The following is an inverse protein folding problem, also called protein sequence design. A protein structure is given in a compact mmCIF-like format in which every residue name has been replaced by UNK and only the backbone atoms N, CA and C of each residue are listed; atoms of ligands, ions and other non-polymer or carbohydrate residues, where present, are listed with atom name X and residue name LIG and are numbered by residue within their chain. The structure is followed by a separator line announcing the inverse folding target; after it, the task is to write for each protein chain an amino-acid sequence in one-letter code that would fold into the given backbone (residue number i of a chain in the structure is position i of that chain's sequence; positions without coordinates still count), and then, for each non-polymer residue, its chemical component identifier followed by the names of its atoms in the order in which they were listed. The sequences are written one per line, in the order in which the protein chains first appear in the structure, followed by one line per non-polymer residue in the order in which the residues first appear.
data_IF_672275129639
#
_entry.id   IF_672275129639
#
_cell.length_a   1.000
_cell.length_b   1.000
_cell.length_c   1.000
_cell.angle_alpha   90.00
_cell.angle_beta   90.00
_cell.angle_gamma   90.00
#
_symmetry.space_group_name_H-M   'P 1'
#
loop_
_entity.id
_entity.type
_entity.pdbx_description
1 polymer ?
#
# COMPACT_ATOMS: atom_id res chain seq x y z
N UNK A 1 9.23 -11.73 21.47
CA UNK A 1 9.63 -10.85 20.36
C UNK A 1 9.16 -10.18 19.83
N UNK A 2 7.78 -9.13 19.51
CA UNK A 2 7.46 -8.95 18.92
C UNK A 2 7.62 -7.91 18.06
N UNK A 3 8.63 -6.90 18.30
CA UNK A 3 8.92 -5.33 18.19
C UNK A 3 9.38 -5.65 16.84
N UNK A 4 10.38 -6.17 16.27
CA UNK A 4 10.73 -6.78 15.25
C UNK A 4 9.92 -6.51 14.03
N UNK A 5 9.02 -7.22 14.13
CA UNK A 5 7.79 -7.44 12.80
C UNK A 5 7.13 -6.14 12.82
N UNK A 6 6.59 -5.31 13.81
CA UNK A 6 6.12 -4.29 13.90
C UNK A 6 6.99 -3.18 12.75
N UNK A 7 8.46 -2.84 13.23
CA UNK A 7 8.96 -2.70 12.56
C UNK A 7 9.61 -2.73 11.22
N UNK A 8 9.45 -3.73 10.54
CA UNK A 8 9.69 -4.54 9.35
C UNK A 8 8.13 -3.91 8.64
N UNK A 9 7.04 -4.12 8.80
CA UNK A 9 5.59 -3.38 8.24
C UNK A 9 5.69 -1.73 8.15
N UNK A 10 6.44 -1.42 8.97
CA UNK A 10 6.44 -0.22 8.92
C UNK A 10 7.06 0.71 7.83
N UNK A 11 8.18 -0.13 7.63
CA UNK A 11 9.46 0.13 6.82
C UNK A 11 8.62 -0.35 5.25
N UNK A 12 7.67 -1.55 5.29
CA UNK A 12 7.64 -1.46 4.30
C UNK A 12 6.59 -0.46 3.43
N UNK A 13 5.48 -0.23 4.69
CA UNK A 13 4.74 1.25 5.02
C UNK A 13 5.35 1.90 3.73
N UNK A 14 6.72 2.65 4.64
CA UNK A 14 7.33 3.79 4.33
C UNK A 14 7.61 3.79 2.95
N UNK A 15 8.17 2.28 2.74
CA UNK A 15 8.81 1.83 1.20
C UNK A 15 7.48 2.11 0.15
N UNK A 16 6.40 1.91 0.38
CA UNK A 16 5.42 1.64 -0.37
C UNK A 16 4.72 3.15 -0.85
N UNK A 17 4.84 4.14 0.45
CA UNK A 17 4.71 5.14 0.25
C UNK A 17 5.27 6.40 -0.63
N UNK A 18 6.89 5.99 -0.53
CA UNK A 18 7.99 6.28 -0.87
C UNK A 18 7.97 6.16 -2.98
N UNK A 19 7.81 4.92 -2.75
CA UNK A 19 7.44 4.59 -4.45
C UNK A 19 6.42 4.90 -5.19
N UNK A 20 5.33 4.87 -4.28
CA UNK A 20 3.85 5.60 -4.96
C UNK A 20 4.28 6.97 -5.70
N UNK A 21 4.55 7.90 -4.45
CA UNK A 21 4.71 8.97 -4.62
C UNK A 21 5.92 9.56 -5.46
N UNK A 22 7.02 8.63 -5.77
CA UNK A 22 8.07 8.82 -6.50
C UNK A 22 7.36 8.45 -8.39
N UNK A 23 5.99 7.39 -8.12
CA UNK A 23 5.45 7.06 -9.36
C UNK A 23 5.15 8.25 -10.15
N UNK A 24 4.19 8.80 -8.89
CA UNK A 24 3.23 10.18 -9.14
C UNK A 24 4.12 10.88 -9.46
N UNK A 25 5.40 11.63 -8.88
CA UNK A 25 5.95 12.50 -9.52
C UNK A 25 6.25 12.29 -10.87
N UNK A 26 6.88 10.66 -11.14
CA UNK A 26 7.32 10.56 -12.93
C UNK A 26 5.70 10.84 -13.66
N UNK A 27 4.60 10.52 -13.10
CA UNK A 27 3.24 10.66 -14.49
C UNK A 27 3.34 12.34 -14.00
N UNK A 28 3.33 13.02 -13.21
CA UNK A 28 2.87 13.88 -13.33
C UNK A 28 4.30 15.41 -13.42
N UNK A 29 5.28 14.39 -14.03
CA UNK A 29 6.52 15.25 -14.64
C UNK A 29 6.75 16.42 -13.98
N UNK A 30 6.75 16.83 -12.78
CA UNK A 30 7.06 17.47 -11.70
C UNK A 30 6.11 17.68 -10.60
N UNK A 31 6.70 18.15 -9.53
CA UNK A 31 5.99 18.31 -8.47
C UNK A 31 4.88 19.53 -8.22
N UNK A 32 4.39 20.38 -8.81
CA UNK A 32 3.80 21.25 -9.48
C UNK A 32 2.40 20.67 -9.50
N UNK A 33 1.96 18.85 -9.55
CA UNK A 33 0.68 18.38 -9.41
C UNK A 33 -0.31 18.73 -7.82
N UNK A 34 0.90 18.91 -6.96
CA UNK A 34 0.78 19.46 -5.38
C UNK A 34 0.49 20.54 -5.29
N UNK A 35 0.28 21.26 -5.94
CA UNK A 35 -0.34 22.82 -5.95
C UNK A 35 -1.71 23.08 -6.53
N UNK A 36 -2.55 21.87 -7.17
CA UNK A 36 -3.77 21.22 -7.06
C UNK A 36 -4.33 20.63 -5.83
N UNK A 37 -5.60 20.96 -6.23
CA UNK A 37 -6.68 20.59 -5.24
C UNK A 37 -6.52 19.11 -5.45
N UNK A 38 -6.64 18.93 -6.59
CA UNK A 38 -6.94 17.71 -7.41
C UNK A 38 -5.79 16.96 -7.13
N UNK A 39 -4.36 16.98 -7.24
CA UNK A 39 -3.30 16.31 -7.14
C UNK A 39 -2.90 16.12 -5.83
N UNK A 40 -3.46 16.83 -4.93
CA UNK A 40 -3.30 16.69 -3.23
C UNK A 40 -3.99 15.18 -3.10
N UNK A 41 -5.34 15.67 -3.42
CA UNK A 41 -6.15 14.43 -3.15
C UNK A 41 -5.90 13.28 -3.77
N UNK A 42 -5.10 12.97 -4.98
CA UNK A 42 -4.82 11.72 -5.78
C UNK A 42 -3.71 11.10 -4.95
N UNK A 43 -2.61 12.00 -4.44
CA UNK A 43 -1.36 11.79 -3.87
C UNK A 43 -1.86 11.10 -2.12
N UNK A 44 -2.81 11.87 -1.68
CA UNK A 44 -3.42 11.45 -0.51
C UNK A 44 -4.14 10.02 -0.40
N UNK A 45 -4.67 9.83 -1.71
CA UNK A 45 -5.64 9.06 -1.68
C UNK A 45 -4.33 7.33 -1.98
N UNK A 46 -3.88 7.49 -2.70
CA UNK A 46 -2.74 6.63 -3.40
C UNK A 46 -1.55 6.07 -1.93
N UNK A 47 -1.28 7.35 -1.00
CA UNK A 47 -0.99 7.06 0.04
C UNK A 47 -1.42 6.27 1.05
N UNK A 48 -2.83 6.27 1.68
CA UNK A 48 -3.94 6.04 2.24
C UNK A 48 -3.81 4.38 2.50
N UNK A 49 -3.35 2.90 1.53
CA UNK A 49 -3.62 1.85 1.70
C UNK A 49 -2.34 1.37 2.48
N UNK A 50 -1.04 2.30 2.42
CA UNK A 50 0.55 2.19 3.46
C UNK A 50 -0.25 2.53 4.47
N UNK A 51 -0.49 3.88 5.14
CA UNK A 51 -1.20 4.32 6.27
C UNK A 51 -1.97 2.93 7.37
N UNK A 52 -3.29 2.56 6.15
CA UNK A 52 -3.91 1.75 6.99
C UNK A 52 -3.17 0.29 7.13
N UNK A 53 -2.32 -0.37 6.37
CA UNK A 53 -1.40 -0.87 6.58
C UNK A 53 -0.59 -0.96 7.67
N UNK A 54 0.37 0.45 8.26
CA UNK A 54 0.55 0.26 9.04
C UNK A 54 -0.34 0.29 10.10
N UNK A 55 -0.99 1.23 10.45
CA UNK A 55 -2.14 1.08 11.51
C UNK A 55 -2.71 0.02 11.87
N UNK A 56 -3.24 -1.21 10.53
CA UNK A 56 -3.76 -2.58 11.09
C UNK A 56 -2.62 -3.04 11.81
N UNK A 57 -1.18 -3.17 11.46
CA UNK A 57 -0.34 -4.05 12.61
C UNK A 57 -0.46 -3.66 14.42
N UNK A 58 -1.19 -2.31 14.96
CA UNK A 58 -1.58 -2.10 16.07
C UNK A 58 -3.09 -3.14 16.53
N UNK A 59 -3.52 -3.83 15.65
CA UNK A 59 -4.86 -4.76 15.63
C UNK A 59 -4.18 -6.10 15.65
N UNK A 60 -2.64 -6.57 15.59
CA UNK A 60 -2.35 -7.43 15.63
C UNK A 60 -1.10 -8.00 16.47
N UNK A 61 -1.56 -8.37 17.50
CA UNK A 61 -0.59 -9.08 18.40
C UNK A 61 0.09 -10.22 18.85
N UNK A 62 -0.35 -11.14 17.89
CA UNK A 62 0.46 -12.53 17.77
C UNK A 62 1.59 -12.29 17.04
N UNK A 63 2.64 -13.14 16.92
CA UNK A 63 3.62 -13.68 16.37
C UNK A 63 3.12 -13.93 14.80
N UNK A 64 2.06 -14.97 14.75
CA UNK A 64 1.70 -15.56 14.10
C UNK A 64 0.93 -14.91 12.89
N UNK A 65 0.09 -14.03 13.30
CA UNK A 65 -0.82 -12.99 12.63
C UNK A 65 -0.17 -11.68 12.51
N UNK A 66 0.99 -11.36 13.09
CA UNK A 66 2.14 -10.77 12.44
C UNK A 66 2.91 -11.09 11.13
N UNK A 67 3.32 -12.41 11.41
CA UNK A 67 4.04 -12.88 10.17
C UNK A 67 3.31 -12.91 8.65
N UNK A 68 1.46 -13.41 9.11
CA UNK A 68 0.84 -13.11 7.87
C UNK A 68 0.82 -11.93 7.33
N UNK A 69 0.67 -11.06 8.24
CA UNK A 69 0.36 -9.20 7.55
C UNK A 69 1.59 -9.15 6.90
N UNK A 70 2.90 -9.25 7.75
CA UNK A 70 4.54 -9.26 6.95
C UNK A 70 3.89 -9.42 5.72
N UNK A 71 3.48 -10.75 5.84
CA UNK A 71 3.53 -11.63 4.14
C UNK A 71 2.73 -10.76 3.26
N UNK A 72 1.59 -10.30 3.69
CA UNK A 72 -0.12 -9.75 2.98
C UNK A 72 0.64 -8.48 2.46
N UNK A 73 1.58 -7.40 3.77
CA UNK A 73 1.95 -6.27 3.02
C UNK A 73 2.89 -6.01 1.96
N UNK A 74 4.05 -7.27 2.16
CA UNK A 74 4.91 -7.19 1.34
C UNK A 74 4.80 -7.58 -0.24
N UNK A 75 3.91 -8.36 -0.17
CA UNK A 75 3.23 -9.01 -2.10
C UNK A 75 2.58 -7.61 -2.29
N UNK A 76 1.34 -7.00 -1.39
CA UNK A 76 0.82 -5.72 -1.75
C UNK A 76 1.69 -4.57 -2.26
N UNK A 77 2.95 -4.58 -1.42
CA UNK A 77 3.75 -3.40 -1.91
C UNK A 77 5.01 -3.98 -3.29
N UNK A 78 5.31 -5.08 -3.09
CA UNK A 78 5.73 -5.84 -4.33
C UNK A 78 4.89 -5.20 -5.55
N UNK A 79 3.68 -5.84 -5.37
CA UNK A 79 2.74 -5.76 -6.61
C UNK A 79 2.29 -4.65 -6.94
N UNK A 80 2.01 -3.40 -6.32
CA UNK A 80 1.86 -1.89 -6.48
C UNK A 80 3.17 -1.21 -7.22
N UNK A 81 4.17 -1.33 -7.16
CA UNK A 81 5.93 -1.20 -7.49
C UNK A 81 5.64 -1.33 -9.12
N UNK A 82 5.34 -3.54 -9.37
CA UNK A 82 5.31 -3.51 -10.34
C UNK A 82 4.29 -2.94 -11.37
N UNK A 83 3.14 -3.07 -11.06
CA UNK A 83 2.42 -2.45 -11.65
C UNK A 83 2.00 -0.91 -11.92
N UNK A 84 3.13 0.00 -11.06
CA UNK A 84 3.50 1.65 -11.39
C UNK A 84 4.07 1.38 -12.21
N UNK A 85 4.95 0.02 -12.17
CA UNK A 85 6.18 0.14 -13.41
C UNK A 85 5.83 0.04 -14.71
N UNK A 86 5.01 -1.08 -14.94
CA UNK A 86 4.81 -1.76 -16.18
C UNK A 86 3.49 -0.77 -16.47
N UNK A 87 2.77 0.08 -15.85
CA UNK A 87 2.18 1.38 -16.30
C UNK A 87 3.00 2.26 -16.91
N UNK A 88 3.91 3.15 -16.13
CA UNK A 88 4.24 4.10 -16.63
C UNK A 88 6.10 3.91 -17.66
N UNK A 89 6.43 2.56 -17.54
CA UNK A 89 7.58 2.56 -18.28
C UNK A 89 7.22 1.83 -19.37
N UNK A 90 6.62 0.69 -19.55
CA UNK A 90 6.12 -0.55 -20.54
C UNK A 90 5.11 -0.17 -21.28
N UNK A 91 4.15 -0.05 -21.28
CA UNK A 91 2.85 0.49 -21.83
C UNK A 91 2.16 1.64 -21.15
N UNK A 92 3.06 2.63 -21.47
CA UNK A 92 2.74 4.19 -21.27
C UNK A 92 1.50 4.05 -22.39
N UNK A 93 0.17 4.59 -21.79
CA UNK A 93 -0.97 5.09 -22.60
C UNK A 93 -1.52 5.59 -21.50
N UNK A 94 -2.63 6.53 -21.71
CA UNK A 94 -3.27 7.77 -21.09
C UNK A 94 -4.56 7.10 -20.57
N UNK A 95 -4.76 6.11 -20.60
CA UNK A 95 -5.90 4.98 -19.35
C UNK A 95 -4.83 4.58 -18.41
N UNK A 96 -3.77 4.29 -18.44
CA UNK A 96 -2.73 3.31 -17.63
C UNK A 96 -2.72 4.68 -16.24
N UNK A 97 -2.75 5.91 -16.86
CA UNK A 97 -3.02 6.49 -15.30
C UNK A 97 -4.29 6.40 -14.59
N UNK A 98 -5.15 5.89 -14.82
CA UNK A 98 -6.32 5.39 -14.29
C UNK A 98 -5.66 4.37 -12.96
N UNK A 99 -4.69 3.81 -13.48
CA UNK A 99 -4.14 2.99 -12.19
C UNK A 99 -3.67 3.51 -10.71
N UNK A 100 -3.51 5.00 -11.15
CA UNK A 100 -3.26 5.68 -9.50
C UNK A 100 -4.77 5.78 -8.74
N UNK A 101 -6.08 5.49 -9.88
CA UNK A 101 -7.34 5.37 -9.09
C UNK A 101 -7.77 4.23 -8.27
N UNK A 102 -7.55 3.61 -9.02
CA UNK A 102 -7.87 1.79 -8.70
C UNK A 102 -7.01 1.12 -8.33
N UNK A 103 -5.71 0.87 -7.99
CA UNK A 103 -4.83 0.62 -7.52
C UNK A 103 -4.98 0.83 -6.27
N UNK A 104 -4.66 1.83 -5.40
CA UNK A 104 -4.85 1.87 -4.20
C UNK A 104 -6.23 1.56 -3.40
N UNK A 105 -7.75 1.84 -4.22
CA UNK A 105 -9.00 1.16 -4.11
C UNK A 105 -8.74 -0.42 -3.59
N UNK A 106 -7.78 -1.10 -4.83
CA UNK A 106 -8.29 -2.46 -4.77
C UNK A 106 -7.03 -2.80 -2.97
N UNK A 107 -5.63 -1.97 -3.27
CA UNK A 107 -5.10 -2.37 -1.86
C UNK A 107 -5.92 -1.85 -0.53
N UNK A 108 -6.49 -1.15 -0.20
CA UNK A 108 -7.74 -0.73 0.86
C UNK A 108 -8.86 -2.07 1.02
N UNK A 109 -9.33 -2.39 -0.14
CA UNK A 109 -10.07 -3.07 -0.12
C UNK A 109 -9.15 -4.80 0.43
N UNK A 110 -7.95 -5.19 -0.17
CA UNK A 110 -7.09 -6.54 0.23
C UNK A 110 -6.58 -5.72 1.54
N UNK A 111 -6.53 -4.69 2.54
CA UNK A 111 -5.55 -4.28 3.60
C UNK A 111 -7.23 -4.43 4.27
N UNK A 112 -8.55 -4.00 4.60
CA UNK A 112 -9.71 -4.17 4.95
C UNK A 112 -9.98 -6.11 5.08
N UNK A 113 -9.83 -6.30 3.55
CA UNK A 113 -10.20 -8.31 3.78
C UNK A 113 -9.23 -9.09 4.20
N UNK A 114 -8.03 -8.49 4.21
CA UNK A 114 -6.80 -9.31 4.57
C UNK A 114 -7.05 -9.32 6.18
N UNK A 115 -7.47 -8.46 6.72
CA UNK A 115 -7.09 -7.69 8.26
C UNK A 115 -7.99 -8.60 9.21
N UNK A 116 -9.69 -8.81 8.21
CA UNK A 116 -10.63 -9.41 9.24
C UNK A 116 -10.37 -11.17 9.18
N UNK A 117 -9.64 -11.24 7.89
CA UNK A 117 -9.56 -12.99 7.34
C UNK A 117 -8.26 -13.05 8.46
N UNK A 118 -7.31 -12.68 8.95
CA UNK A 118 -6.32 -12.64 9.75
C UNK A 118 -6.98 -13.00 10.89
N UNK A 119 -7.37 -12.25 11.38
CA UNK A 119 -8.52 -12.52 12.48
C UNK A 119 -8.88 -13.22 12.85
N UNK A 120 -10.39 -13.35 11.62
CA UNK A 120 -11.25 -14.79 12.21
C UNK A 120 -10.43 -16.22 12.42
N UNK A 121 -8.86 -16.18 11.25
CA UNK A 121 -8.79 -17.55 11.71
C UNK A 121 -7.57 -17.22 12.81
N UNK A 122 -7.24 -16.42 13.23
CA UNK A 122 -6.33 -16.53 14.90
C UNK A 122 -7.54 -16.40 15.73
N UNK A 123 -8.91 -16.22 15.65
CA UNK A 123 -9.84 -16.83 16.55
C UNK A 123 -10.47 -18.16 16.36
N UNK A 124 -10.62 -18.82 15.38
CA UNK A 124 -10.73 -20.02 15.16
C UNK A 124 -9.85 -21.12 16.08
N UNK A 125 -8.67 -20.67 15.79
CA UNK A 125 -7.24 -21.41 16.76
C UNK A 125 -7.23 -21.39 17.95
N UNK A 126 -8.31 -20.28 18.58
CA UNK A 126 -8.14 -20.52 19.75
C UNK A 126 -8.77 -21.52 20.61
#
# INVERSE_FOLDING_TARGET
MPINTTHKIQSLALLGVVSTVAFERIAATDWRFLHSKAGILICLWSVLPYVLMACATELLKTPRTQSWWLAVSAVMVMVAITAYYHTLFIHPDAQGALIFLFLPLVQCLITCGALILIRLLAWLDR
#
